data_IF_434029937963
#
_entry.id   IF_434029937963
#
_cell.length_a   1.000
_cell.length_b   1.000
_cell.length_c   1.000
_cell.angle_alpha   90.00
_cell.angle_beta   90.00
_cell.angle_gamma   90.00
#
_symmetry.space_group_name_H-M   'P 1'
#
loop_
_entity.id
_entity.type
_entity.pdbx_description
1 polymer ?
#
# COMPACT_ATOMS: atom_id res chain seq x y z
N UNK A 1 19.80 23.19 6.67
CA UNK A 1 20.66 21.35 6.55
C UNK A 1 20.71 21.42 5.61
N UNK A 2 22.45 21.27 5.60
CA UNK A 2 23.70 21.43 4.61
C UNK A 2 23.68 19.60 3.93
N UNK A 3 23.12 18.65 4.40
CA UNK A 3 23.17 17.33 3.79
C UNK A 3 22.45 17.05 3.17
N UNK A 4 22.91 16.93 1.58
CA UNK A 4 22.09 16.05 0.59
C UNK A 4 21.80 14.53 1.13
N UNK A 5 20.19 14.23 1.36
CA UNK A 5 19.86 13.17 1.45
C UNK A 5 20.63 12.09 0.17
N UNK A 6 20.09 12.55 -1.57
CA UNK A 6 19.94 11.89 -2.19
C UNK A 6 21.32 11.37 -2.55
N UNK A 7 22.56 12.00 -2.31
CA UNK A 7 24.24 12.02 -2.18
C UNK A 7 24.48 10.48 -1.42
N UNK A 8 23.72 10.83 0.01
CA UNK A 8 23.73 10.00 0.83
C UNK A 8 23.33 8.26 0.59
N UNK A 9 22.16 8.39 -0.12
CA UNK A 9 21.67 7.43 -0.34
C UNK A 9 22.60 6.75 -2.09
N UNK A 10 22.67 7.82 -2.64
CA UNK A 10 23.92 7.22 -3.39
C UNK A 10 25.39 6.51 -3.03
N UNK A 11 26.11 7.55 -2.19
CA UNK A 11 26.92 6.85 -1.27
C UNK A 11 26.69 5.16 -0.73
N UNK A 12 25.96 4.62 -0.54
CA UNK A 12 25.15 3.68 0.10
C UNK A 12 24.79 2.27 -0.75
N UNK A 13 25.07 2.70 -2.40
CA UNK A 13 25.07 2.07 -3.44
C UNK A 13 23.11 2.08 -3.95
N UNK A 14 22.23 3.16 -3.61
CA UNK A 14 21.34 3.09 -4.23
C UNK A 14 21.20 3.79 -5.14
N UNK A 15 20.19 2.99 -6.48
CA UNK A 15 20.09 3.36 -7.62
C UNK A 15 18.76 4.44 -7.36
N UNK A 16 19.45 5.72 -7.57
CA UNK A 16 18.02 6.68 -7.36
C UNK A 16 18.02 7.35 -8.73
N UNK A 17 16.19 6.78 -8.69
CA UNK A 17 15.60 7.51 -9.85
C UNK A 17 14.29 8.17 -9.75
N UNK A 18 13.86 9.02 -10.93
CA UNK A 18 13.22 10.30 -11.14
C UNK A 18 11.92 9.27 -11.73
N UNK A 19 11.59 8.64 -12.40
CA UNK A 19 10.84 7.81 -13.38
C UNK A 19 11.08 6.41 -13.18
N UNK A 20 10.15 5.85 -12.50
CA UNK A 20 9.69 3.95 -12.64
C UNK A 20 10.11 3.59 -13.94
N UNK A 21 9.79 3.78 -14.87
CA UNK A 21 10.56 3.33 -16.08
C UNK A 21 12.03 3.16 -16.19
N UNK A 22 12.56 3.89 -15.90
CA UNK A 22 14.34 3.91 -15.34
C UNK A 22 14.69 2.71 -14.45
N UNK A 23 14.27 2.00 -14.08
CA UNK A 23 14.49 1.05 -12.78
C UNK A 23 14.79 -0.26 -13.51
N UNK A 24 16.00 -0.45 -13.75
CA UNK A 24 16.49 -2.12 -14.24
C UNK A 24 16.44 -2.66 -13.26
N UNK A 25 15.22 -3.84 -13.18
CA UNK A 25 14.39 -4.64 -12.01
C UNK A 25 15.65 -5.39 -12.04
N UNK A 26 16.56 -6.24 -13.44
CA UNK A 26 17.21 -7.37 -13.08
C UNK A 26 18.83 -7.30 -12.83
N UNK A 27 19.02 -5.76 -12.45
CA UNK A 27 20.56 -5.37 -11.77
C UNK A 27 20.20 -4.59 -10.32
N UNK A 28 19.12 -4.32 -10.23
CA UNK A 28 18.95 -3.14 -9.16
C UNK A 28 18.90 -4.01 -8.29
N UNK A 29 19.13 -3.59 -6.59
CA UNK A 29 18.88 -3.87 -5.52
C UNK A 29 18.52 -3.06 -4.66
N UNK A 30 19.16 -2.03 -4.60
CA UNK A 30 19.02 -0.85 -3.53
C UNK A 30 18.35 0.22 -4.24
N UNK A 31 17.01 0.00 -4.15
CA UNK A 31 16.17 1.86 -5.18
C UNK A 31 15.71 2.82 -4.14
N UNK A 32 15.89 4.03 -4.63
CA UNK A 32 15.12 4.90 -4.40
C UNK A 32 14.56 5.23 -5.67
N UNK A 33 12.97 5.36 -5.73
CA UNK A 33 12.22 5.79 -6.68
C UNK A 33 11.66 6.67 -6.21
N UNK A 34 12.18 8.28 -6.51
CA UNK A 34 11.51 9.36 -5.84
C UNK A 34 11.02 10.17 -7.45
N UNK A 35 9.14 9.52 -7.17
CA UNK A 35 8.78 10.12 -8.42
C UNK A 35 7.86 11.28 -8.14
N UNK A 36 8.00 12.13 -7.44
CA UNK A 36 7.89 13.61 -7.48
C UNK A 36 8.63 14.27 -6.59
N UNK A 37 8.21 15.77 -6.59
CA UNK A 37 8.91 16.47 -5.33
C UNK A 37 8.46 16.62 -4.55
N UNK A 38 7.76 16.72 -3.61
CA UNK A 38 6.56 16.32 -2.23
C UNK A 38 5.14 15.34 -3.16
N UNK A 39 4.32 15.16 -3.24
CA UNK A 39 3.46 14.25 -3.50
C UNK A 39 3.22 13.96 -4.62
N UNK A 40 2.55 12.97 -5.32
CA UNK A 40 2.15 12.34 -6.47
C UNK A 40 0.68 13.14 -6.64
N UNK A 41 -0.07 13.35 -7.97
CA UNK A 41 -1.61 13.91 -8.18
C UNK A 41 -1.95 12.46 -7.30
N UNK A 42 -3.43 13.10 -6.67
CA UNK A 42 -4.65 11.96 -7.06
C UNK A 42 -4.74 10.91 -8.14
N UNK A 43 -5.55 9.57 -8.10
CA UNK A 43 -5.94 9.33 -9.20
C UNK A 43 -7.00 10.13 -10.29
N UNK A 44 -7.70 11.25 -9.60
CA UNK A 44 -8.34 12.11 -10.37
C UNK A 44 -8.08 13.25 -11.03
N UNK A 45 -6.92 13.55 -10.72
CA UNK A 45 -5.18 14.23 -11.36
C UNK A 45 -4.77 13.55 -12.30
N UNK A 46 -4.92 12.50 -12.22
CA UNK A 46 -3.74 11.39 -13.65
C UNK A 46 -2.93 10.91 -12.98
N UNK A 47 -2.46 10.24 -11.62
CA UNK A 47 -1.53 9.44 -11.53
C UNK A 47 -0.88 8.18 -12.13
N UNK A 48 -2.11 8.06 -13.13
CA UNK A 48 -2.25 6.44 -13.34
C UNK A 48 -1.89 5.57 -12.87
N UNK A 49 -1.40 4.40 -13.33
CA UNK A 49 -0.75 3.15 -12.83
C UNK A 49 0.32 3.10 -11.62
N UNK A 50 0.54 4.04 -11.06
CA UNK A 50 1.79 4.25 -10.31
C UNK A 50 1.83 2.88 -9.59
N UNK A 51 1.07 2.99 -8.55
CA UNK A 51 0.97 2.48 -7.08
C UNK A 51 0.93 0.95 -7.44
N UNK A 52 -0.19 0.16 -8.32
CA UNK A 52 0.19 -1.13 -8.96
C UNK A 52 1.80 -1.50 -9.64
N UNK A 53 2.10 -0.39 -10.46
CA UNK A 53 3.24 -0.85 -11.13
C UNK A 53 5.01 -1.06 -9.99
N UNK A 54 4.59 0.39 -9.09
CA UNK A 54 5.68 0.43 -8.37
C UNK A 54 5.68 -1.04 -7.15
N UNK A 55 4.57 -1.40 -6.77
CA UNK A 55 4.17 -2.55 -5.76
C UNK A 55 4.63 -3.92 -7.03
N UNK A 56 4.68 -3.58 -8.50
CA UNK A 56 4.79 -4.87 -9.30
C UNK A 56 6.71 -5.50 -9.26
N UNK A 57 6.86 -3.79 -9.31
CA UNK A 57 8.35 -3.72 -9.73
C UNK A 57 9.27 -3.67 -8.36
N UNK A 58 8.59 -3.64 -7.18
CA UNK A 58 9.45 -3.90 -5.50
C UNK A 58 9.46 -4.83 -5.75
N UNK A 59 8.30 -5.49 -5.85
CA UNK A 59 8.04 -7.23 -5.79
C UNK A 59 8.84 -8.34 -6.43
N UNK A 60 9.14 -7.48 -7.61
CA UNK A 60 10.51 -8.17 -8.84
C UNK A 60 11.94 -7.93 -8.45
N UNK A 61 12.29 -7.06 -7.62
CA UNK A 61 13.39 -6.53 -6.73
C UNK A 61 13.80 -7.52 -5.49
N UNK A 62 13.22 -7.42 -4.85
CA UNK A 62 13.10 -7.96 -3.15
C UNK A 62 12.44 -9.36 -3.33
N UNK A 63 11.98 -10.17 -4.26
CA UNK A 63 12.18 -12.14 -4.50
C UNK A 63 13.19 -11.91 -4.63
N UNK A 64 14.54 -11.51 -5.12
CA UNK A 64 16.00 -12.18 -5.30
C UNK A 64 16.15 -12.27 -4.03
N UNK A 65 15.48 -11.61 -3.00
CA UNK A 65 16.63 -12.12 -1.54
C UNK A 65 15.87 -13.66 -1.09
N UNK A 66 17.09 -14.56 -1.09
CA UNK A 66 16.51 -15.94 -0.46
C UNK A 66 16.29 -15.79 0.84
N UNK A 67 16.66 -15.06 1.83
CA UNK A 67 16.46 -14.62 3.00
C UNK A 67 14.87 -14.09 3.18
N UNK A 68 14.31 -13.67 1.93
CA UNK A 68 12.81 -13.47 2.01
C UNK A 68 12.87 -11.78 2.11
N UNK A 69 11.86 -11.40 2.36
CA UNK A 69 11.70 -9.56 2.82
C UNK A 69 10.04 -9.45 3.36
N UNK A 70 10.22 -8.31 4.02
CA UNK A 70 9.38 -7.31 4.31
C UNK A 70 8.84 -6.08 3.50
N UNK A 71 7.66 -5.68 2.98
CA UNK A 71 7.57 -4.76 2.10
C UNK A 71 5.81 -4.02 2.64
N UNK A 72 5.95 -2.78 2.83
CA UNK A 72 4.30 -1.87 3.00
C UNK A 72 4.30 -1.55 1.83
N UNK A 73 3.00 -1.56 1.38
CA UNK A 73 2.44 -0.83 0.64
C UNK A 73 1.16 0.24 0.96
N UNK A 74 1.44 1.65 0.74
CA UNK A 74 0.53 2.13 1.28
C UNK A 74 -0.41 3.29 0.35
N UNK A 75 -1.88 2.99 0.45
CA UNK A 75 -2.81 3.75 -0.21
C UNK A 75 -3.45 5.10 0.63
N UNK A 76 -1.85 6.02 0.97
CA UNK A 76 -1.74 7.10 1.15
C UNK A 76 -3.07 8.04 0.93
N UNK A 77 -3.16 8.42 -0.09
CA UNK A 77 -4.13 9.31 -0.12
C UNK A 77 -6.04 8.50 -0.03
N UNK A 78 -6.08 7.89 0.54
CA UNK A 78 -7.00 7.38 0.83
C UNK A 78 -7.58 8.03 1.91
N UNK A 79 -7.20 7.94 3.03
CA UNK A 79 -6.95 9.47 4.20
C UNK A 79 -7.23 10.81 3.58
N UNK A 80 -6.54 11.20 2.70
CA UNK A 80 -6.49 12.38 2.14
C UNK A 80 -8.30 12.90 1.83
N UNK A 81 -8.55 11.82 0.91
CA UNK A 81 -9.76 11.87 0.42
C UNK A 81 -10.91 11.85 1.38
N UNK A 82 -11.21 11.25 2.48
CA UNK A 82 -11.80 11.10 3.89
C UNK A 82 -11.76 12.35 4.43
N UNK A 83 -10.84 12.64 4.98
CA UNK A 83 -10.72 14.08 5.54
C UNK A 83 -10.56 15.39 4.75
N UNK A 84 -11.07 15.11 3.20
CA UNK A 84 -11.95 16.34 2.33
C UNK A 84 -13.41 16.08 2.42
N UNK A 85 -13.52 14.76 2.93
CA UNK A 85 -14.92 14.35 2.41
C UNK A 85 -15.56 14.37 1.04
N UNK A 86 -14.24 13.96 0.46
CA UNK A 86 -14.45 13.75 -0.93
C UNK A 86 -14.91 12.40 -1.31
N UNK A 87 -16.19 11.66 -1.77
CA UNK A 87 -16.04 10.75 -2.01
C UNK A 87 -15.27 9.92 -2.83
N UNK A 88 -15.74 10.68 -4.35
CA UNK A 88 -14.94 10.51 -5.73
C UNK A 88 -13.26 10.47 -5.18
N UNK A 89 -12.40 11.25 -4.62
CA UNK A 89 -11.49 11.29 -4.71
C UNK A 89 -11.40 9.83 -3.52
N UNK A 90 -12.37 9.29 -2.78
CA UNK A 90 -11.73 8.20 -1.57
C UNK A 90 -12.31 6.76 -3.18
N UNK A 91 -13.24 6.83 -3.31
CA UNK A 91 -13.30 6.14 -4.50
C UNK A 91 -12.25 5.77 -5.62
N UNK A 92 -11.97 6.49 -5.61
CA UNK A 92 -10.64 6.74 -7.08
C UNK A 92 -9.79 5.71 -6.04
N UNK A 93 -9.11 6.11 -5.13
CA UNK A 93 -8.19 5.83 -4.42
C UNK A 93 -7.73 4.69 -4.05
N UNK A 94 -9.53 4.20 -3.53
CA UNK A 94 -9.31 2.42 -3.11
C UNK A 94 -9.15 1.79 -4.08
N UNK A 95 -9.89 2.48 -5.14
CA UNK A 95 -10.08 1.34 -6.36
C UNK A 95 -8.36 1.42 -7.11
N UNK A 96 -7.74 2.23 -7.27
CA UNK A 96 -6.09 1.73 -7.46
C UNK A 96 -5.14 0.99 -6.57
N UNK A 97 -5.90 1.28 -5.12
CA UNK A 97 -4.92 0.69 -4.27
C UNK A 97 -5.36 -1.09 -4.13
N UNK A 98 -6.77 -1.33 -4.54
CA UNK A 98 -7.28 -2.49 -4.69
C UNK A 98 -6.53 -3.10 -6.03
N UNK A 99 -6.13 -2.42 -7.00
CA UNK A 99 -5.17 -3.19 -8.27
C UNK A 99 -4.05 -3.01 -7.70
N UNK A 100 -3.17 -2.35 -6.62
CA UNK A 100 -2.31 -2.37 -6.38
C UNK A 100 -1.90 -3.91 -5.27
N UNK A 101 -3.14 -4.26 -4.13
CA UNK A 101 -3.38 -5.40 -3.49
C UNK A 101 -3.44 -6.52 -4.68
N UNK A 102 -4.28 -6.59 -6.20
CA UNK A 102 -4.28 -7.43 -7.10
C UNK A 102 -2.54 -8.03 -7.78
N UNK A 103 -2.14 -7.34 -7.23
CA UNK A 103 -0.57 -7.50 -8.17
C UNK A 103 0.11 -8.22 -6.39
N UNK A 104 0.13 -7.93 -5.63
CA UNK A 104 0.38 -8.27 -4.25
C UNK A 104 -0.03 -9.95 -4.45
N UNK A 105 -1.32 -10.07 -4.31
CA UNK A 105 -2.10 -11.60 -4.90
C UNK A 105 -1.74 -12.33 -5.77
N UNK A 106 -1.42 -11.92 -6.64
CA UNK A 106 -0.79 -12.82 -7.49
C UNK A 106 0.32 -12.90 -7.75
N UNK A 107 1.21 -12.26 -7.16
CA UNK A 107 2.87 -12.95 -6.80
C UNK A 107 2.71 -13.69 -5.97
N UNK A 108 1.91 -13.75 -4.75
CA UNK A 108 1.80 -14.55 -3.87
C UNK A 108 1.12 -16.07 -4.04
N UNK A 109 -0.06 -15.76 -4.87
CA UNK A 109 -0.26 -17.14 -5.06
C UNK A 109 0.70 -18.13 -6.23
N UNK A 110 1.35 -17.17 -7.12
CA UNK A 110 2.42 -18.07 -7.98
C UNK A 110 3.98 -17.84 -7.41
N UNK A 111 4.37 -17.29 -6.11
CA UNK A 111 5.46 -17.72 -5.51
C UNK A 111 5.09 -18.88 -4.37
N UNK A 112 3.85 -18.80 -4.14
CA UNK A 112 3.38 -19.79 -2.82
C UNK A 112 4.25 -19.38 -1.41
N UNK A 113 5.28 -18.76 -1.24
CA UNK A 113 5.47 -18.48 0.33
C UNK A 113 5.11 -17.55 0.62
N UNK A 114 4.44 -16.62 0.13
CA UNK A 114 4.07 -15.24 0.64
C UNK A 114 2.88 -14.74 1.64
N UNK A 115 3.29 -14.45 2.32
CA UNK A 115 1.59 -13.61 3.22
C UNK A 115 1.46 -12.34 2.82
N UNK A 116 0.31 -12.14 2.63
CA UNK A 116 -0.44 -10.82 2.12
C UNK A 116 -0.82 -9.87 3.23
N UNK A 117 -1.20 -9.39 3.68
CA UNK A 117 -1.76 -8.54 4.83
C UNK A 117 -2.36 -7.38 4.26
N UNK A 118 -3.88 -6.92 4.34
CA UNK A 118 -4.11 -5.89 3.99
C UNK A 118 -5.20 -5.09 5.32
N UNK A 119 -5.11 -4.25 5.68
CA UNK A 119 -5.44 -3.67 6.54
C UNK A 119 -5.63 -1.56 6.69
N UNK A 120 -5.96 -1.19 7.44
CA UNK A 120 -5.56 0.40 7.62
C UNK A 120 -5.10 0.72 9.23
N UNK A 121 -4.56 1.51 9.29
CA UNK A 121 -4.13 2.05 10.68
C UNK A 121 -5.54 2.78 11.42
N UNK A 122 -6.28 3.44 10.78
CA UNK A 122 -7.89 3.70 10.76
C UNK A 122 -8.69 4.14 9.70
N UNK A 123 -10.14 4.46 10.10
CA UNK A 123 -10.93 4.73 9.78
C UNK A 123 -10.77 6.76 9.38
N UNK A 124 -11.22 7.17 8.33
CA UNK A 124 -11.37 8.55 8.62
C UNK A 124 -12.68 8.90 7.39
N UNK A 125 -13.17 10.28 8.67
CA UNK A 125 -14.70 10.92 8.03
C UNK A 125 -15.47 10.23 8.58
N UNK A 126 -15.85 9.00 9.03
CA UNK A 126 -17.14 8.53 8.97
C UNK A 126 -18.05 8.31 7.95
N UNK A 127 -17.16 7.25 6.98
CA UNK A 127 -17.36 7.17 5.54
C UNK A 127 -18.34 6.13 6.11
N UNK A 128 -19.77 6.45 5.26
CA UNK A 128 -20.91 5.09 5.02
C UNK A 128 -21.52 5.17 4.21
N UNK A 129 -21.52 4.23 3.24
CA UNK A 129 -22.40 3.55 2.17
C UNK A 129 -23.52 3.83 2.26
N UNK A 130 -24.22 5.07 1.53
CA UNK A 130 -25.73 5.22 1.41
C UNK A 130 -26.55 4.84 0.63
N UNK A 131 -26.22 4.67 -0.09
CA UNK A 131 -26.79 4.62 -1.34
C UNK A 131 -26.26 3.52 -2.79
N UNK A 132 -26.54 3.40 -3.67
CA UNK A 132 -26.15 2.95 -5.21
C UNK A 132 -26.83 1.73 -5.92
N UNK A 133 -26.50 1.21 -6.82
CA UNK A 133 -27.06 0.36 -8.11
C UNK A 133 -26.32 -0.75 -8.51
N UNK A 134 -25.89 -1.77 -8.23
CA UNK A 134 -25.36 -2.73 -8.57
C UNK A 134 -24.98 -2.71 -10.27
N UNK A 135 -26.08 -2.98 -10.61
CA UNK A 135 -26.68 -3.02 -11.96
C UNK A 135 -26.01 -1.98 -12.82
N UNK A 136 -25.88 -0.60 -12.65
CA UNK A 136 -25.48 0.70 -12.80
C UNK A 136 -23.80 1.01 -12.40
N UNK A 137 -23.42 -0.01 -11.38
CA UNK A 137 -21.86 0.00 -11.03
C UNK A 137 -22.18 1.44 -9.93
N UNK A 138 -23.39 2.06 -9.62
CA UNK A 138 -23.12 2.90 -9.02
C UNK A 138 -22.78 2.91 -7.25
N UNK A 139 -22.49 4.20 -6.62
CA UNK A 139 -22.38 3.97 -4.96
C UNK A 139 -21.92 5.16 -4.52
N UNK A 140 -22.89 5.52 -3.26
CA UNK A 140 -23.13 7.05 -2.71
C UNK A 140 -22.34 6.75 -1.38
N UNK A 141 -21.53 7.32 -0.96
CA UNK A 141 -21.25 7.75 0.36
C UNK A 141 -21.44 8.80 1.46
N UNK A 142 -21.41 9.32 2.14
CA UNK A 142 -21.95 10.16 2.87
C UNK A 142 -20.85 9.93 4.55
N UNK A 143 -20.10 11.18 4.45
CA UNK A 143 -18.91 11.49 5.96
C UNK A 143 -20.01 11.86 6.81
N UNK A 144 -19.54 11.84 8.38
CA UNK A 144 -19.82 12.32 9.42
C UNK A 144 -19.14 13.53 10.01
N UNK A 145 -17.53 13.67 10.01
CA UNK A 145 -16.97 14.13 10.11
C UNK A 145 -15.61 14.18 9.62
N UNK A 146 -14.55 15.63 10.09
CA UNK A 146 -13.61 15.69 9.02
C UNK A 146 -12.13 15.11 9.44
N UNK A 147 -12.06 14.06 10.24
CA UNK A 147 -11.18 13.64 11.28
C UNK A 147 -11.53 12.08 11.52
N UNK A 148 -10.39 11.48 12.32
CA UNK A 148 -10.20 9.68 12.64
C UNK A 148 -11.13 9.47 13.38
N UNK A 149 -12.35 8.35 12.88
CA UNK A 149 -12.94 7.26 13.97
C UNK A 149 -12.10 6.72 14.80
N UNK A 150 -12.69 6.53 15.80
CA UNK A 150 -12.14 4.59 16.43
C UNK A 150 -13.10 3.92 16.28
N UNK A 151 -13.61 3.50 14.96
CA UNK A 151 -14.48 2.55 14.57
C UNK A 151 -13.11 0.97 14.31
N UNK A 152 -13.39 -0.10 14.39
CA UNK A 152 -12.24 -0.99 14.38
C UNK A 152 -12.64 -1.03 12.35
N UNK A 153 -11.33 -1.59 12.24
CA UNK A 153 -10.91 -1.54 10.87
C UNK A 153 -10.91 -3.09 10.45
N UNK A 154 -10.68 -3.33 9.24
CA UNK A 154 -10.96 -4.91 8.65
C UNK A 154 -9.31 -5.62 8.60
N UNK A 155 -9.54 -6.46 9.09
CA UNK A 155 -7.92 -6.96 8.76
C UNK A 155 -8.40 -8.44 7.42
N UNK A 156 -7.58 -8.46 6.17
CA UNK A 156 -7.78 -9.57 5.57
C UNK A 156 -6.30 -9.97 5.17
N UNK A 157 -6.09 -11.23 5.28
CA UNK A 157 -4.71 -12.43 5.11
C UNK A 157 -4.54 -12.91 4.01
N UNK A 158 -4.07 -13.51 3.24
CA UNK A 158 -3.58 -14.73 2.04
C UNK A 158 -2.56 -14.94 2.09
N UNK A 159 -2.35 -16.46 2.32
CA UNK A 159 -1.22 -17.09 2.06
C UNK A 159 -0.54 -17.71 3.17
N UNK A 160 0.81 -18.01 3.62
CA UNK A 160 1.04 -19.03 4.73
C UNK A 160 1.10 -18.25 5.67
N UNK A 161 0.32 -18.71 7.31
CA UNK A 161 0.06 -17.71 8.13
C UNK A 161 -1.17 -16.92 8.12
N UNK A 162 -1.81 -17.20 7.25
CA UNK A 162 -2.80 -16.09 7.52
C UNK A 162 -4.35 -16.15 8.55
N UNK A 163 -4.00 -17.69 8.59
CA UNK A 163 -4.97 -17.65 10.32
C UNK A 163 -4.97 -17.39 11.52
N UNK A 164 -3.65 -16.97 11.70
CA UNK A 164 -2.61 -16.17 12.62
C UNK A 164 -3.95 -14.65 12.69
N UNK A 165 -4.65 -14.14 11.63
CA UNK A 165 -4.93 -12.95 11.58
C UNK A 165 -6.19 -12.94 11.45
N UNK A 166 -7.09 -14.24 12.40
CA UNK A 166 -8.97 -14.08 12.34
C UNK A 166 -8.59 -13.68 13.26
N UNK A 167 -9.92 -12.79 13.96
CA UNK A 167 -10.59 -12.70 15.53
C UNK A 167 -10.58 -11.15 15.18
N UNK A 168 -10.97 -10.31 16.22
CA UNK A 168 -11.01 -9.15 17.07
C UNK A 168 -9.53 -9.18 17.40
N UNK A 169 -8.46 -8.42 17.30
CA UNK A 169 -6.92 -8.30 17.41
C UNK A 169 -6.62 -6.65 17.93
N UNK A 170 -5.47 -6.39 18.63
CA UNK A 170 -5.07 -5.26 18.64
C UNK A 170 -3.70 -5.17 17.60
N UNK A 171 -3.86 -3.64 16.98
CA UNK A 171 -3.27 -3.34 15.98
C UNK A 171 -1.36 -3.90 15.74
N UNK A 172 -1.25 -3.47 17.12
CA UNK A 172 0.36 -3.89 17.61
C UNK A 172 0.20 -5.13 17.60
N UNK A 173 -0.41 -6.31 17.47
CA UNK A 173 -0.34 -7.57 17.17
C UNK A 173 -0.07 -7.94 16.02
N UNK A 174 -0.29 -6.92 14.56
CA UNK A 174 0.44 -7.18 13.42
C UNK A 174 1.82 -7.01 13.46
N UNK A 175 2.37 -6.59 14.07
CA UNK A 175 3.98 -6.54 14.53
C UNK A 175 4.36 -7.45 14.86
N UNK A 176 3.74 -8.17 16.07
CA UNK A 176 4.80 -8.78 16.87
C UNK A 176 4.34 -10.56 15.96
N UNK A 177 2.94 -10.55 14.88
CA UNK A 177 2.63 -11.77 14.65
C UNK A 177 3.75 -11.89 13.18
N UNK A 178 4.26 -10.72 12.33
CA UNK A 178 5.22 -10.56 11.14
C UNK A 178 5.95 -11.00 11.64
N UNK A 179 7.04 -10.24 12.80
CA UNK A 179 8.04 -11.05 13.64
C UNK A 179 8.34 -12.28 13.78
N UNK A 180 7.40 -12.95 14.25
CA UNK A 180 7.12 -14.62 14.49
C UNK A 180 6.85 -15.42 13.20
N UNK A 181 6.34 -15.04 12.07
CA UNK A 181 6.37 -15.53 11.06
C UNK A 181 7.52 -15.44 10.20
N UNK A 182 8.56 -14.36 10.17
CA UNK A 182 9.67 -13.90 9.59
C UNK A 182 10.83 -14.53 10.12
N UNK A 183 10.44 -15.16 11.15
CA UNK A 183 11.42 -15.71 12.46
C UNK A 183 12.57 -14.80 13.21
N UNK A 184 12.02 -13.95 12.99
CA UNK A 184 13.01 -12.38 13.78
C UNK A 184 12.80 -12.99 15.25
N UNK A 185 14.23 -12.23 16.02
CA UNK A 185 14.45 -12.01 17.04
C UNK A 185 14.63 -11.03 17.67
#
# INVERSE_FOLDING_TARGET
>A
DSLNLIDSLKARNYVVVRKLDDVNVKSVTRLAALLADEHLPSMAKGRGNMLPDATATALKILKRNEQGFFMMVEGSQIDWGGHANDFNYVLGEVVDFDNAVGKALKFAKEDGETLVIVTADHETGGLGLVGGSVANGAVQGNFILKDHTAVMVPVFAFGPGAEMFTGVQDNTDIFKKCVKLLGLK
#
